data_IF_380491256414
#
_entry.id   IF_380491256414
#
_cell.length_a   1.000
_cell.length_b   1.000
_cell.length_c   1.000
_cell.angle_alpha   90.00
_cell.angle_beta   90.00
_cell.angle_gamma   90.00
#
_symmetry.space_group_name_H-M   'P 1'
#
loop_
_entity.id
_entity.type
_entity.pdbx_description
1 polymer ?
#
# COMPACT_ATOMS: atom_id res chain seq x y z
N UNK A 1 -0.24 -13.22 15.37
CA UNK A 1 -0.27 -12.08 16.08
C UNK A 1 -0.56 -10.59 14.93
N UNK A 2 0.28 -10.41 14.11
CA UNK A 2 -0.12 -8.88 13.55
C UNK A 2 -1.19 -8.24 12.95
N UNK A 3 -2.07 -9.36 12.71
CA UNK A 3 -3.79 -9.19 12.26
C UNK A 3 -4.39 -8.39 13.85
N UNK A 4 -4.09 -9.47 14.86
CA UNK A 4 -4.86 -9.60 15.99
C UNK A 4 -4.33 -8.01 16.79
N UNK A 5 -3.07 -7.02 16.46
CA UNK A 5 -2.62 -6.03 17.03
C UNK A 5 -3.57 -4.94 16.19
N UNK A 6 -3.35 -5.28 14.91
CA UNK A 6 -4.61 -4.17 14.18
C UNK A 6 -6.01 -4.33 14.32
N UNK A 7 -6.58 -5.68 14.69
CA UNK A 7 -7.54 -5.29 15.42
C UNK A 7 -7.81 -4.38 16.77
N UNK A 8 -6.80 -4.44 17.70
CA UNK A 8 -6.76 -4.04 19.22
C UNK A 8 -6.14 -2.19 19.24
N UNK A 9 -5.72 -2.09 18.14
CA UNK A 9 -5.13 -0.97 17.77
C UNK A 9 -5.76 0.13 16.77
N UNK A 10 -5.57 -0.09 15.60
CA UNK A 10 -6.45 0.64 14.47
C UNK A 10 -8.24 0.36 14.79
N UNK A 11 -8.26 1.60 14.62
CA UNK A 11 -10.02 2.42 14.37
C UNK A 11 -10.40 2.27 12.62
N UNK A 12 -11.71 1.77 12.28
CA UNK A 12 -12.21 2.17 11.15
C UNK A 12 -12.26 4.07 11.37
N UNK A 13 -11.48 4.29 10.33
CA UNK A 13 -11.96 5.98 10.47
C UNK A 13 -13.08 6.84 9.63
N UNK A 14 -13.72 6.39 9.11
CA UNK A 14 -14.75 6.73 8.06
C UNK A 14 -16.44 6.08 8.26
N UNK A 15 -17.06 6.37 7.44
CA UNK A 15 -18.64 5.70 7.73
C UNK A 15 -19.11 5.13 8.86
N UNK A 16 -20.50 4.82 8.88
CA UNK A 16 -21.22 4.12 9.82
C UNK A 16 -20.40 3.71 11.09
N UNK A 17 -19.20 2.70 10.70
CA UNK A 17 -18.50 2.16 11.72
C UNK A 17 -17.23 3.31 12.09
N UNK A 18 -17.29 3.94 11.86
CA UNK A 18 -16.11 4.64 12.72
C UNK A 18 -16.18 4.87 13.86
N UNK A 19 -14.87 4.58 14.50
CA UNK A 19 -14.21 4.09 15.74
C UNK A 19 -14.83 2.45 16.12
N UNK A 20 -14.55 1.80 15.47
CA UNK A 20 -15.09 0.09 15.32
C UNK A 20 -13.45 -0.55 14.86
N UNK A 21 -13.35 -1.72 15.84
CA UNK A 21 -12.11 -1.99 14.87
C UNK A 21 -12.01 -1.99 13.73
N UNK A 22 -11.11 -2.08 13.43
CA UNK A 22 -10.22 -2.01 12.13
C UNK A 22 -9.99 -3.24 11.90
N UNK A 23 -10.63 -4.00 10.94
CA UNK A 23 -10.40 -5.94 10.61
C UNK A 23 -10.15 -5.52 8.82
N UNK A 24 -8.80 -6.25 8.73
CA UNK A 24 -8.70 -6.30 7.07
C UNK A 24 -9.53 -7.42 6.85
N UNK A 25 -10.27 -7.13 5.59
CA UNK A 25 -10.72 -7.71 4.55
C UNK A 25 -9.86 -8.94 4.10
N UNK A 26 -10.48 -10.46 3.29
CA UNK A 26 -9.63 -11.37 3.41
C UNK A 26 -8.42 -11.32 2.16
N UNK A 27 -8.76 -9.75 1.11
CA UNK A 27 -7.46 -9.60 0.23
C UNK A 27 -6.49 -9.24 1.15
N UNK A 28 -6.63 -8.05 2.06
CA UNK A 28 -6.34 -7.09 2.96
C UNK A 28 -5.15 -8.18 3.69
N UNK A 29 -5.90 -9.42 4.28
CA UNK A 29 -4.77 -10.17 5.25
C UNK A 29 -4.23 -11.03 4.33
N UNK A 30 -4.85 -11.52 3.78
CA UNK A 30 -3.85 -12.30 2.33
C UNK A 30 -2.53 -11.80 2.03
N UNK A 31 -2.43 -10.32 1.55
CA UNK A 31 -1.18 -9.13 1.31
C UNK A 31 -0.41 -9.40 2.48
N UNK A 32 -1.26 -8.73 3.52
CA UNK A 32 -0.61 -8.45 4.82
C UNK A 32 0.50 -9.72 5.37
N UNK A 33 -0.01 -11.21 5.16
CA UNK A 33 0.30 -12.27 5.82
C UNK A 33 1.53 -13.01 4.39
N UNK A 34 1.28 -12.57 3.60
CA UNK A 34 2.21 -12.32 2.13
C UNK A 34 3.93 -11.83 2.55
N UNK A 35 3.11 -10.11 3.01
CA UNK A 35 4.34 -9.02 3.32
C UNK A 35 5.01 -9.87 4.83
N UNK A 36 4.61 -10.31 5.67
CA UNK A 36 5.01 -10.12 6.58
C UNK A 36 5.54 -11.84 7.03
N UNK A 37 5.42 -12.72 5.44
CA UNK A 37 6.09 -13.82 5.97
C UNK A 37 7.76 -14.00 6.22
N UNK A 38 8.07 -14.62 7.23
CA UNK A 38 9.13 -14.21 7.90
C UNK A 38 9.80 -15.73 7.05
N UNK A 39 11.38 -15.47 6.54
CA UNK A 39 11.83 -16.60 5.92
C UNK A 39 11.83 -18.49 6.88
N UNK A 40 11.58 -19.46 6.18
CA UNK A 40 11.91 -20.96 7.03
C UNK A 40 13.38 -20.91 7.69
N UNK A 41 13.18 -21.54 9.15
CA UNK A 41 14.45 -21.53 9.54
C UNK A 41 15.73 -20.20 10.08
N UNK A 42 15.11 -19.09 9.27
CA UNK A 42 15.92 -17.87 9.94
C UNK A 42 16.02 -17.66 11.34
N UNK A 43 16.86 -17.85 11.68
CA UNK A 43 17.72 -17.73 13.34
C UNK A 43 17.76 -16.17 13.83
N UNK A 44 17.03 -16.12 14.91
CA UNK A 44 17.17 -14.54 15.56
C UNK A 44 18.83 -14.58 15.85
N UNK A 45 19.76 -13.47 16.17
CA UNK A 45 21.33 -13.70 16.53
C UNK A 45 22.04 -13.25 17.70
N UNK A 46 21.05 -12.01 17.77
CA UNK A 46 21.44 -10.61 18.62
C UNK A 46 20.16 -9.78 18.35
N UNK A 47 20.12 -9.28 19.90
CA UNK A 47 19.00 -7.74 20.16
C UNK A 47 19.56 -6.88 19.50
N UNK A 48 21.05 -6.51 19.41
CA UNK A 48 21.75 -5.47 19.00
C UNK A 48 21.68 -5.44 17.52
N UNK A 49 21.76 -6.70 16.60
CA UNK A 49 21.83 -6.52 15.50
C UNK A 49 20.42 -7.48 14.76
N UNK A 50 19.37 -6.85 15.06
CA UNK A 50 17.98 -7.54 14.33
C UNK A 50 18.36 -7.62 12.66
N UNK A 51 17.54 -8.69 12.46
CA UNK A 51 17.76 -9.40 11.16
C UNK A 51 16.89 -7.91 10.06
N UNK A 52 16.18 -7.21 10.84
CA UNK A 52 14.89 -6.63 9.07
C UNK A 52 14.27 -7.04 8.30
N UNK A 53 14.80 -6.96 7.45
CA UNK A 53 14.45 -7.23 5.91
C UNK A 53 14.86 -8.53 5.71
N UNK A 54 15.69 -8.69 6.09
CA UNK A 54 16.53 -10.28 5.92
C UNK A 54 15.52 -11.60 6.52
N UNK A 55 15.05 -10.90 7.34
CA UNK A 55 13.90 -11.96 8.31
C UNK A 55 12.86 -12.58 7.08
N UNK A 56 12.78 -11.83 6.20
CA UNK A 56 11.51 -12.02 5.35
C UNK A 56 11.88 -12.61 4.01
N UNK A 57 10.28 -13.34 3.14
CA UNK A 57 10.73 -13.49 2.08
C UNK A 57 10.46 -12.55 1.18
N UNK A 58 9.97 -11.60 1.22
CA UNK A 58 9.98 -10.57 0.73
C UNK A 58 10.07 -9.03 1.25
N UNK A 59 11.29 -8.95 0.08
CA UNK A 59 11.79 -7.39 0.44
C UNK A 59 10.47 -6.00 0.49
N UNK A 60 9.82 -6.38 -0.66
CA UNK A 60 8.87 -5.66 -0.92
C UNK A 60 7.42 -6.23 -1.66
N UNK A 61 6.33 -5.18 -1.54
CA UNK A 61 4.84 -5.76 -1.94
C UNK A 61 4.66 -5.24 -3.40
N UNK A 62 3.79 -5.35 -4.15
CA UNK A 62 3.42 -4.41 -5.03
C UNK A 62 1.59 -4.98 -4.87
N UNK A 63 0.36 -4.28 -4.50
CA UNK A 63 -0.56 -4.36 -4.57
C UNK A 63 -1.56 -3.54 -5.77
N UNK A 64 -2.26 -4.27 -6.48
CA UNK A 64 -2.80 -3.82 -7.82
C UNK A 64 -4.32 -4.25 -7.29
N UNK A 65 -4.97 -3.33 -7.13
CA UNK A 65 -6.51 -3.70 -7.86
C UNK A 65 -7.27 -2.31 -7.71
N UNK A 66 -8.93 -2.44 -8.00
CA UNK A 66 -9.88 -1.54 -8.40
C UNK A 66 -9.54 -0.18 -7.62
N UNK A 67 -9.88 1.05 -7.75
CA UNK A 67 -10.48 1.97 -7.05
C UNK A 67 -11.21 1.80 -5.98
N UNK A 68 -11.16 2.13 -4.68
CA UNK A 68 -12.52 2.42 -3.68
C UNK A 68 -12.03 0.62 -3.17
N UNK A 69 -11.40 0.32 -3.53
CA UNK A 69 -11.31 -1.60 -2.95
C UNK A 69 -10.80 -1.59 -1.62
N UNK A 70 -10.34 -0.02 -0.75
CA UNK A 70 -9.71 -0.18 0.73
C UNK A 70 -8.31 -0.01 0.69
N UNK A 71 -7.39 0.40 -0.43
CA UNK A 71 -6.02 0.24 -0.36
C UNK A 71 -5.48 1.27 0.75
N UNK A 72 -5.67 2.47 0.97
CA UNK A 72 -5.55 3.55 1.51
C UNK A 72 -5.73 3.26 3.01
N UNK A 73 -6.97 2.85 3.77
CA UNK A 73 -7.16 2.58 5.11
C UNK A 73 -6.36 1.23 5.44
N UNK A 74 -5.91 0.00 4.68
CA UNK A 74 -5.04 -0.61 4.63
C UNK A 74 -3.44 -0.14 4.90
N UNK A 75 -3.17 0.35 3.79
CA UNK A 75 -1.94 1.24 4.31
C UNK A 75 -2.00 2.13 4.89
N UNK A 76 -2.88 2.74 5.23
CA UNK A 76 -2.58 3.48 6.80
C UNK A 76 -2.33 2.37 8.50
N UNK A 77 -2.78 1.57 8.29
CA UNK A 77 -2.87 0.46 9.12
C UNK A 77 -1.41 -0.52 9.07
N UNK A 78 -0.96 -0.41 7.79
CA UNK A 78 0.04 -0.95 7.98
C UNK A 78 1.07 -0.41 8.49
N UNK A 79 0.96 1.24 8.08
CA UNK A 79 2.04 2.49 8.73
C UNK A 79 2.11 2.70 10.07
N UNK A 80 0.83 1.96 10.99
CA UNK A 80 0.84 1.81 12.50
C UNK A 80 1.40 0.81 12.82
N UNK A 81 1.01 -0.32 11.95
CA UNK A 81 2.40 -1.74 12.43
C UNK A 81 3.50 -1.25 12.38
N UNK A 82 4.15 -0.70 11.82
CA UNK A 82 5.58 -0.71 11.14
C UNK A 82 5.77 0.63 11.84
N UNK A 83 5.10 1.71 12.40
CA UNK A 83 5.62 2.21 13.56
C UNK A 83 5.57 2.15 14.92
N UNK A 84 4.48 1.60 15.31
CA UNK A 84 5.02 1.58 16.46
C UNK A 84 3.98 -0.06 16.95
N UNK A 85 3.34 -1.27 16.32
CA UNK A 85 3.62 -2.77 16.12
C UNK A 85 4.73 -3.63 16.17
N UNK A 86 4.27 -4.68 16.05
CA UNK A 86 5.18 -5.78 16.21
C UNK A 86 5.73 -6.42 14.49
N UNK A 87 6.21 -5.08 14.17
CA UNK A 87 6.35 -5.74 12.66
C UNK A 87 7.96 -5.88 12.12
N UNK A 88 8.97 -6.28 12.70
CA UNK A 88 10.00 -6.63 12.80
C UNK A 88 10.37 -8.42 13.66
N UNK A 89 11.00 -8.76 12.84
CA UNK A 89 11.06 -10.67 13.57
C UNK A 89 12.19 -10.73 14.81
N UNK A 90 11.41 -11.36 15.97
CA UNK A 90 11.91 -11.41 17.26
C UNK A 90 12.49 -13.26 17.27
N UNK A 91 12.67 -14.02 16.71
CA UNK A 91 12.61 -14.93 16.87
C UNK A 91 11.62 -16.03 16.57
N UNK A 92 11.61 -17.17 16.82
CA UNK A 92 10.46 -18.07 17.45
C UNK A 92 9.89 -18.48 18.59
N UNK A 93 8.86 -18.46 19.06
CA UNK A 93 8.04 -18.27 20.21
C UNK A 93 8.34 -20.25 20.82
N UNK A 94 8.67 -20.18 21.69
CA UNK A 94 8.72 -21.33 22.74
C UNK A 94 7.31 -21.36 23.48
N UNK A 95 6.83 -22.26 24.58
CA UNK A 95 5.65 -22.72 25.41
C UNK A 95 6.41 -21.45 26.69
N UNK A 96 5.08 -20.74 26.53
CA UNK A 96 4.64 -19.41 27.31
C UNK A 96 5.10 -18.25 27.01
N UNK A 97 5.80 -17.97 25.62
CA UNK A 97 5.99 -16.90 25.22
C UNK A 97 4.81 -16.14 25.09
N UNK A 98 4.90 -14.88 24.97
CA UNK A 98 3.72 -13.95 25.02
C UNK A 98 4.39 -12.85 24.30
N UNK A 99 3.67 -11.92 23.79
CA UNK A 99 3.81 -10.02 23.66
C UNK A 99 2.95 -9.43 24.51
N UNK A 100 3.72 -8.29 25.27
CA UNK A 100 3.03 -7.43 26.34
C UNK A 100 3.03 -6.22 25.52
N UNK A 101 1.96 -5.21 25.75
CA UNK A 101 2.08 -4.07 24.82
C UNK A 101 2.83 -2.92 25.84
N UNK A 102 3.02 -3.61 27.15
CA UNK A 102 3.32 -2.46 28.31
C UNK A 102 4.98 -2.75 27.83
N UNK A 103 5.47 -3.81 27.18
CA UNK A 103 7.12 -3.90 27.13
C UNK A 103 7.80 -3.18 25.93
N UNK A 104 6.67 -2.48 25.27
CA UNK A 104 6.85 -1.73 23.91
C UNK A 104 6.19 -0.38 24.08
N UNK A 105 6.12 0.05 25.55
CA UNK A 105 5.94 1.46 26.16
C UNK A 105 4.55 1.71 25.72
N UNK A 106 3.35 0.82 25.65
CA UNK A 106 1.86 0.99 25.05
C UNK A 106 1.29 0.88 26.24
N UNK A 107 0.31 1.71 26.76
CA UNK A 107 -0.56 1.42 28.09
C UNK A 107 -1.38 0.61 27.90
N UNK A 108 -1.84 0.24 26.48
CA UNK A 108 -3.40 -0.25 26.50
C UNK A 108 -3.42 -1.59 26.96
N UNK A 109 -2.60 -2.23 27.99
CA UNK A 109 -2.87 -3.46 28.47
C UNK A 109 -3.34 -4.61 27.55
N UNK A 110 -3.11 -4.56 26.13
CA UNK A 110 -3.02 -5.79 25.29
C UNK A 110 -2.04 -7.03 25.58
N UNK A 111 -2.18 -8.17 25.76
CA UNK A 111 -1.58 -8.99 25.44
C UNK A 111 -1.54 -9.85 24.64
N UNK A 112 -0.86 -11.02 23.55
CA UNK A 112 -0.66 -11.86 23.07
C UNK A 112 0.29 -13.41 23.28
N UNK A 113 -0.87 -14.46 23.69
CA UNK A 113 0.18 -15.20 23.71
C UNK A 113 0.32 -16.22 22.56
N UNK A 114 1.67 -16.60 22.13
CA UNK A 114 2.25 -17.24 20.75
C UNK A 114 1.81 -18.45 20.75
N UNK A 115 1.54 -19.18 19.90
CA UNK A 115 1.74 -20.75 19.40
C UNK A 115 3.69 -21.10 19.47
N UNK A 116 4.01 -22.25 20.39
CA UNK A 116 5.19 -22.80 20.12
C UNK A 116 5.61 -22.71 18.36
N UNK A 117 7.03 -22.41 17.83
CA UNK A 117 6.98 -22.25 16.47
C UNK A 117 5.84 -20.80 16.08
N UNK A 118 5.32 -19.81 16.04
CA UNK A 118 5.11 -18.74 15.84
C UNK A 118 6.27 -17.77 15.88
N UNK A 119 6.12 -17.53 14.87
CA UNK A 119 7.01 -16.11 14.51
C UNK A 119 7.14 -14.93 15.25
N UNK A 120 7.83 -14.75 16.54
CA UNK A 120 7.25 -13.34 17.25
C UNK A 120 7.68 -12.07 16.62
N UNK A 121 7.29 -11.34 17.06
CA UNK A 121 7.61 -9.72 16.33
C UNK A 121 7.77 -8.69 17.44
N UNK A 122 8.43 -7.84 17.36
CA UNK A 122 9.31 -6.58 18.16
C UNK A 122 8.79 -5.31 17.16
N UNK A 123 9.02 -4.27 17.88
CA UNK A 123 8.80 -3.09 17.21
C UNK A 123 9.98 -2.67 16.51
N UNK A 124 9.51 -2.01 15.43
CA UNK A 124 11.02 -1.37 14.76
C UNK A 124 11.68 -0.43 15.74
N UNK A 125 13.22 0.15 16.62
CA UNK A 125 13.64 0.51 17.81
C UNK A 125 14.29 1.99 17.09
N UNK A 126 14.61 2.54 15.52
CA UNK A 126 14.24 3.41 15.42
C UNK A 126 13.23 4.42 13.94
N UNK A 127 12.30 4.16 14.31
CA UNK A 127 11.13 3.75 12.94
C UNK A 127 11.03 4.85 12.04
N UNK A 128 11.77 5.33 10.85
CA UNK A 128 11.38 6.54 9.87
C UNK A 128 10.61 5.83 9.17
N UNK A 129 9.90 6.53 8.30
CA UNK A 129 8.99 6.01 7.63
C UNK A 129 8.03 7.20 6.48
N UNK A 130 7.99 6.64 5.68
CA UNK A 130 7.36 7.82 4.43
C UNK A 130 6.54 7.19 3.65
N UNK A 131 5.07 8.27 3.84
CA UNK A 131 3.65 8.32 2.97
C UNK A 131 3.97 8.74 1.95
N UNK A 132 4.07 8.07 0.41
CA UNK A 132 4.54 8.38 -0.52
C UNK A 132 3.79 8.60 -2.19
N UNK A 133 3.30 10.05 -2.21
CA UNK A 133 1.70 9.97 -3.53
C UNK A 133 2.62 11.05 -4.29
N UNK A 134 1.59 11.10 -5.63
CA UNK A 134 2.16 12.22 -6.77
C UNK A 134 2.12 13.54 -6.06
N UNK A 135 1.10 13.67 -5.31
CA UNK A 135 0.57 14.67 -4.77
C UNK A 135 0.01 15.12 -3.38
N UNK A 136 0.04 16.22 -2.75
CA UNK A 136 -0.50 16.09 -1.35
C UNK A 136 -1.68 15.84 -0.95
N UNK A 137 -3.01 16.00 -2.04
CA UNK A 137 -4.27 15.25 -1.98
C UNK A 137 -4.14 13.44 -1.78
N UNK A 138 -3.41 13.18 -2.79
CA UNK A 138 -3.17 11.75 -2.58
C UNK A 138 -2.31 11.54 -1.29
N UNK A 139 -1.43 11.79 -1.14
CA UNK A 139 -1.11 11.38 0.51
C UNK A 139 -2.18 10.89 1.35
N UNK A 140 -3.22 11.86 1.46
CA UNK A 140 -4.01 12.49 2.09
C UNK A 140 -4.92 11.24 2.10
N UNK A 141 -5.09 10.18 1.05
CA UNK A 141 -5.82 9.18 1.13
C UNK A 141 -5.61 8.09 2.10
N UNK A 142 -3.79 8.10 3.04
CA UNK A 142 -3.64 7.42 3.47
C UNK A 142 -3.80 7.83 4.94
N UNK A 143 -2.84 9.13 4.67
CA UNK A 143 -2.65 10.22 6.02
C UNK A 143 -3.80 10.48 6.78
N UNK A 144 -5.07 10.82 6.13
CA UNK A 144 -6.26 10.62 6.69
C UNK A 144 -7.15 9.57 7.68
N UNK A 145 -6.69 8.53 6.90
CA UNK A 145 -7.10 7.20 7.86
C UNK A 145 -6.38 6.84 8.69
N UNK A 146 -4.41 7.37 8.69
CA UNK A 146 -3.94 6.88 9.74
C UNK A 146 -4.42 8.03 10.98
N UNK A 147 -4.40 9.08 10.62
CA UNK A 147 -4.45 10.22 11.63
C UNK A 147 -6.08 9.94 12.68
N UNK A 148 -7.15 9.08 11.77
CA UNK A 148 -8.04 8.74 12.80
C UNK A 148 -7.64 7.62 13.56
N UNK A 149 -6.72 6.52 12.58
CA UNK A 149 -6.65 5.36 13.57
C UNK A 149 -5.54 5.61 14.70
N UNK A 150 -4.80 6.61 14.91
CA UNK A 150 -4.14 7.30 15.95
C UNK A 150 -5.22 7.83 16.85
N UNK A 151 -6.38 8.65 16.79
CA UNK A 151 -6.82 9.46 17.03
C UNK A 151 -8.19 8.82 18.14
N UNK A 152 -8.50 8.09 17.70
CA UNK A 152 -9.68 6.92 17.80
C UNK A 152 -9.19 5.83 18.25
N UNK A 153 -8.17 5.12 18.57
CA UNK A 153 -7.58 4.35 18.70
C UNK A 153 -6.44 4.51 20.51
N UNK A 154 -6.04 3.43 20.53
CA UNK A 154 -5.31 3.49 22.00
C UNK A 154 -3.36 4.16 21.18
N UNK A 155 -3.42 4.64 20.29
CA UNK A 155 -2.10 4.42 19.62
C UNK A 155 -1.68 5.95 20.18
N UNK A 156 -2.63 7.43 20.64
CA UNK A 156 -2.01 8.24 20.65
C UNK A 156 -1.04 8.89 22.04
N UNK A 157 -0.76 7.16 22.61
CA UNK A 157 0.40 7.35 23.68
C UNK A 157 1.53 7.12 23.36
N UNK A 158 1.51 6.54 21.60
CA UNK A 158 2.62 5.82 21.17
C UNK A 158 2.83 6.93 19.90
N UNK A 159 2.23 7.85 19.60
CA UNK A 159 2.04 8.89 18.15
C UNK A 159 1.31 10.01 18.23
N UNK A 160 1.97 10.59 17.97
CA UNK A 160 1.50 12.54 18.15
C UNK A 160 1.43 12.96 16.45
N UNK A 161 0.32 13.14 16.12
CA UNK A 161 0.10 13.80 14.78
C UNK A 161 0.17 15.40 15.31
N UNK A 162 1.39 15.48 14.15
CA UNK A 162 1.98 17.14 14.17
C UNK A 162 1.68 17.63 12.55
N UNK A 163 1.83 19.04 12.25
CA UNK A 163 2.06 19.26 10.95
C UNK A 163 3.33 18.76 9.96
N UNK A 164 2.32 18.40 9.13
CA UNK A 164 3.46 17.73 7.88
C UNK A 164 4.27 16.51 8.22
N UNK A 165 4.25 15.92 9.12
CA UNK A 165 4.39 14.46 10.18
C UNK A 165 3.60 14.14 11.40
N UNK A 166 3.99 13.24 11.64
CA UNK A 166 3.59 12.00 12.83
C UNK A 166 4.66 11.60 13.28
N UNK A 167 5.02 12.29 14.45
CA UNK A 167 5.77 11.83 15.82
C UNK A 167 5.27 10.53 16.03
N UNK A 168 6.86 9.85 16.11
CA UNK A 168 7.11 8.10 17.05
C UNK A 168 7.48 8.32 18.67
N UNK A 169 6.60 8.06 19.36
CA UNK A 169 7.39 7.92 20.63
C UNK A 169 7.55 6.57 21.03
N UNK A 170 9.09 7.19 21.63
CA UNK A 170 9.50 5.48 22.47
C UNK A 170 10.96 4.72 22.09
N UNK A 171 11.85 5.83 21.55
CA UNK A 171 13.38 5.56 21.42
C UNK A 171 14.26 6.38 22.26
N UNK A 172 15.67 6.02 22.12
CA UNK A 172 16.73 6.78 22.92
C UNK A 172 16.93 8.18 22.56
N UNK A 173 15.94 8.91 23.30
CA UNK A 173 16.53 10.66 22.99
C UNK A 173 16.05 11.03 21.35
N UNK A 174 16.03 12.57 21.65
CA UNK A 174 15.69 13.55 20.59
C UNK A 174 14.46 13.46 19.86
N UNK A 175 13.71 14.92 19.54
CA UNK A 175 12.84 15.41 18.97
C UNK A 175 12.93 15.14 17.39
N UNK A 176 12.64 14.58 16.62
CA UNK A 176 12.57 14.09 15.32
C UNK A 176 13.12 13.09 14.43
N UNK A 177 13.91 12.27 15.18
CA UNK A 177 14.55 10.59 14.74
C UNK A 177 13.10 9.93 14.12
N UNK A 178 12.23 9.56 15.31
CA UNK A 178 11.30 8.78 14.78
C UNK A 178 9.92 9.28 14.54
N UNK A 179 9.92 8.78 13.02
CA UNK A 179 8.54 9.92 12.15
C UNK A 179 7.96 8.98 11.46
N UNK A 180 6.89 9.81 10.92
CA UNK A 180 5.79 9.56 9.61
C UNK A 180 5.64 10.66 8.76
N UNK A 181 6.42 10.83 7.46
CA UNK A 181 6.41 11.72 6.63
C UNK A 181 5.61 11.89 5.62
N UNK A 182 4.88 12.74 5.14
CA UNK A 182 4.37 12.78 4.20
C UNK A 182 5.34 13.49 2.98
N UNK A 183 5.61 12.76 1.53
CA UNK A 183 6.58 12.97 0.96
C UNK A 183 5.49 13.13 -0.96
N UNK A 184 5.78 13.70 -1.52
CA UNK A 184 5.34 14.25 -3.22
C UNK A 184 6.75 14.45 -3.62
N UNK A 185 5.92 14.38 -5.52
CA UNK A 185 7.37 14.68 -5.93
C UNK A 185 7.80 16.39 -6.14
N UNK A 186 7.03 17.21 -5.17
CA UNK A 186 7.56 18.35 -4.70
C UNK A 186 8.53 18.43 -3.17
N UNK A 187 8.41 17.25 -2.66
CA UNK A 187 9.31 17.02 -1.24
C UNK A 187 10.67 16.32 -1.19
N UNK A 188 11.60 16.98 -2.49
CA UNK A 188 12.60 15.92 -2.53
C UNK A 188 13.56 15.63 -1.06
N UNK A 189 13.60 17.21 -0.62
CA UNK A 189 14.92 17.37 0.83
C UNK A 189 14.70 15.53 1.32
N UNK A 190 13.43 15.04 1.80
CA UNK A 190 13.22 14.38 2.89
C UNK A 190 13.25 12.53 2.07
N UNK A 191 13.84 12.65 1.19
CA UNK A 191 14.14 11.18 0.16
C UNK A 191 15.57 10.49 0.17
N UNK A 192 16.40 10.78 1.08
CA UNK A 192 17.34 10.95 1.30
C UNK A 192 17.52 9.94 2.67
N UNK A 193 16.60 10.11 3.20
CA UNK A 193 16.41 9.84 4.93
C UNK A 193 16.53 8.39 4.90
N UNK A 194 17.25 7.71 6.20
CA UNK A 194 17.33 6.48 6.49
C UNK A 194 15.99 5.51 6.90
N UNK A 195 14.72 5.45 6.00
CA UNK A 195 13.92 4.80 5.71
C UNK A 195 13.84 3.27 6.35
N UNK A 196 13.01 3.34 7.52
CA UNK A 196 12.91 1.90 7.58
C UNK A 196 11.81 1.13 6.46
N UNK A 197 10.53 1.95 6.47
CA UNK A 197 9.52 1.76 5.95
C UNK A 197 8.94 2.88 4.67
N UNK A 198 8.44 2.54 3.79
CA UNK A 198 8.13 2.64 2.59
C UNK A 198 6.62 2.74 1.91
N UNK A 199 5.64 3.66 2.50
CA UNK A 199 4.21 3.20 1.41
C UNK A 199 4.30 4.04 0.23
N UNK A 200 4.36 3.43 -0.98
CA UNK A 200 4.38 4.66 -2.40
C UNK A 200 3.05 3.91 -2.67
N UNK A 201 2.05 4.98 -2.86
CA UNK A 201 0.58 5.15 -3.01
C UNK A 201 0.17 5.27 -4.50
N UNK A 202 -0.85 5.16 -5.23
CA UNK A 202 -0.95 5.34 -6.64
C UNK A 202 0.50 5.25 -7.34
N UNK A 203 1.68 4.11 -7.14
CA UNK A 203 2.63 3.73 -8.14
C UNK A 203 2.27 3.90 -10.07
N UNK A 204 1.20 3.50 -9.95
CA UNK A 204 0.77 3.43 -11.80
C UNK A 204 0.73 4.85 -12.24
N UNK A 205 0.80 5.84 -11.64
CA UNK A 205 0.89 7.24 -11.76
C UNK A 205 2.50 8.03 -12.06
N UNK A 206 3.14 6.85 -11.34
CA UNK A 206 4.84 7.32 -11.25
C UNK A 206 5.15 7.35 -12.74
N UNK A 207 5.81 7.80 -12.80
CA UNK A 207 6.22 8.33 -14.57
C UNK A 207 8.15 9.11 -14.30
N UNK A 208 8.85 8.88 -15.34
CA UNK A 208 9.97 10.00 -15.38
C UNK A 208 9.35 11.04 -15.76
N UNK A 209 8.16 11.54 -16.56
CA UNK A 209 7.67 12.56 -16.66
C UNK A 209 7.49 13.87 -15.50
N UNK A 210 6.80 12.86 -14.45
CA UNK A 210 6.09 13.82 -13.22
C UNK A 210 7.52 13.74 -12.24
N UNK A 211 8.81 12.98 -12.43
CA UNK A 211 9.87 12.70 -11.36
C UNK A 211 9.61 11.49 -10.57
N UNK A 212 8.16 11.30 -10.52
CA UNK A 212 8.04 10.02 -9.15
C UNK A 212 8.76 8.76 -9.51
N UNK A 213 9.46 8.45 -10.41
CA UNK A 213 10.18 7.28 -10.50
C UNK A 213 11.54 7.25 -9.81
N UNK A 214 12.16 8.37 -9.91
CA UNK A 214 13.50 8.87 -9.34
C UNK A 214 13.28 8.46 -7.62
N UNK A 215 12.20 9.25 -7.19
CA UNK A 215 11.51 9.31 -5.92
C UNK A 215 11.32 7.90 -5.39
N UNK A 216 10.83 7.30 -6.04
CA UNK A 216 10.56 5.88 -5.89
C UNK A 216 11.88 4.87 -5.78
N UNK A 217 12.72 5.09 -6.69
CA UNK A 217 13.69 4.29 -7.20
C UNK A 217 15.24 5.17 -5.24
N UNK A 218 14.74 6.52 -5.42
CA UNK A 218 15.47 6.33 -4.18
C UNK A 218 15.28 6.42 -2.79
N UNK A 219 14.31 5.93 -2.90
CA UNK A 219 13.60 5.28 -1.60
C UNK A 219 14.06 4.36 -1.44
N UNK A 220 13.62 3.47 -2.31
CA UNK A 220 13.89 2.24 -2.45
C UNK A 220 15.25 1.87 -2.13
N UNK A 221 16.28 2.40 -2.45
CA UNK A 221 17.68 2.13 -2.42
C UNK A 221 18.26 2.82 -0.59
N UNK A 222 17.26 3.69 -0.39
CA UNK A 222 17.50 4.20 0.90
C UNK A 222 16.95 3.01 1.99
N UNK A 223 15.97 2.19 1.54
CA UNK A 223 15.45 0.81 2.67
C UNK A 223 16.54 -0.46 2.37
N UNK A 224 16.59 -0.43 1.13
CA UNK A 224 17.73 -1.77 0.86
C UNK A 224 18.92 -1.00 1.57
N UNK A 225 19.42 -0.03 2.03
CA UNK A 225 21.01 0.35 3.01
C UNK A 225 20.53 0.38 4.20
N UNK A 226 19.20 0.37 4.97
CA UNK A 226 19.00 0.30 6.17
C UNK A 226 18.41 -0.46 6.34
N UNK A 227 18.05 -1.67 5.65
CA UNK A 227 17.62 -3.18 6.51
C UNK A 227 16.11 -2.93 6.05
N UNK A 228 15.32 -1.55 5.67
CA UNK A 228 13.96 -1.13 5.03
C UNK A 228 13.31 -1.94 4.19
N UNK A 229 12.00 -1.66 4.33
CA UNK A 229 10.85 -2.48 3.06
C UNK A 229 10.26 -1.51 2.71
N UNK A 230 9.70 -1.84 1.29
CA UNK A 230 8.60 -0.77 0.89
C UNK A 230 7.79 -1.43 0.66
N UNK A 231 6.09 -0.85 0.02
CA UNK A 231 5.20 -1.21 -0.28
C UNK A 231 4.45 -0.65 -1.33
N UNK A 232 4.08 -1.04 -2.24
CA UNK A 232 2.93 -0.38 -3.45
C UNK A 232 2.00 -0.60 -3.37
N UNK A 233 1.37 0.46 -3.57
CA UNK A 233 -0.26 0.62 -3.99
C UNK A 233 -0.51 1.03 -5.52
N UNK A 234 -1.67 0.40 -6.24
CA UNK A 234 -1.86 1.10 -7.35
C UNK A 234 -3.22 0.74 -8.05
N UNK A 235 -3.98 1.25 -8.61
CA UNK A 235 -4.79 0.75 -9.54
C UNK A 235 -4.47 0.28 -10.97
N UNK A 236 -4.85 -0.59 -11.43
CA UNK A 236 -4.08 -0.80 -12.92
C UNK A 236 -3.91 0.16 -13.88
N UNK A 237 -2.41 0.25 -14.13
CA UNK A 237 -2.00 1.32 -15.16
C UNK A 237 -2.08 1.59 -16.62
N UNK A 238 -1.81 2.71 -16.76
CA UNK A 238 -1.60 2.61 -18.72
C UNK A 238 -0.09 1.69 -18.92
N UNK A 239 0.06 0.49 -19.79
CA UNK A 239 0.78 0.25 -20.19
C UNK A 239 1.44 0.69 -20.92
N UNK A 240 1.24 2.00 -21.77
CA UNK A 240 2.21 3.08 -22.31
C UNK A 240 2.89 4.08 -21.39
N UNK A 241 2.68 3.98 -20.46
CA UNK A 241 3.39 5.04 -19.92
C UNK A 241 4.74 5.03 -18.78
N UNK A 242 5.04 3.91 -18.50
CA UNK A 242 6.23 2.66 -17.97
C UNK A 242 6.70 2.77 -16.94
N UNK A 243 5.46 2.90 -15.80
CA UNK A 243 5.35 3.59 -14.70
C UNK A 243 6.07 2.53 -13.62
N UNK A 244 6.31 3.62 -12.16
CA UNK A 244 6.92 2.53 -11.40
C UNK A 244 6.18 1.29 -11.27
N UNK A 245 5.13 1.67 -11.08
CA UNK A 245 3.84 0.10 -10.83
C UNK A 245 4.06 -1.08 -12.09
N UNK A 246 4.62 -0.79 -13.21
CA UNK A 246 5.02 -1.06 -14.85
C UNK A 246 6.19 -2.11 -14.33
N UNK A 247 6.75 -1.04 -13.96
CA UNK A 247 8.26 -1.71 -13.86
C UNK A 247 8.45 -2.50 -12.69
N UNK A 248 8.16 -2.96 -12.09
CA UNK A 248 7.91 -3.58 -10.13
C UNK A 248 7.15 -5.16 -11.40
N UNK A 249 6.20 -4.66 -12.05
CA UNK A 249 5.32 -5.85 -12.02
C UNK A 249 5.64 -6.73 -13.07
N UNK A 250 7.13 -6.22 -14.09
CA UNK A 250 7.33 -6.60 -15.09
C UNK A 250 8.76 -7.09 -14.79
N UNK A 251 9.44 -7.23 -13.53
CA UNK A 251 10.42 -7.60 -12.92
C UNK A 251 10.73 -8.62 -12.91
N UNK A 252 11.65 -9.34 -13.15
CA UNK A 252 11.92 -10.81 -12.17
C UNK A 252 12.54 -11.45 -11.45
N UNK A 253 12.79 -10.09 -10.73
CA UNK A 253 12.66 -10.69 -9.14
C UNK A 253 11.47 -11.46 -8.47
N UNK A 254 12.48 -12.22 -7.47
CA UNK A 254 11.56 -13.66 -6.83
C UNK A 254 11.18 -13.01 -5.19
N UNK A 255 11.85 -11.97 -4.93
CA UNK A 255 11.83 -11.63 -3.82
C UNK A 255 10.58 -10.19 -2.99
N UNK A 256 10.07 -10.20 -4.40
CA UNK A 256 8.71 -9.03 -4.59
C UNK A 256 7.75 -9.73 -4.37
N UNK A 257 6.88 -9.50 -3.35
CA UNK A 257 5.28 -10.48 -3.44
C UNK A 257 4.30 -9.62 -4.39
N UNK A 258 3.63 -9.56 -5.29
CA UNK A 258 2.85 -8.96 -6.26
C UNK A 258 1.42 -9.66 -5.88
N UNK A 259 0.56 -9.12 -5.20
CA UNK A 259 -0.84 -9.21 -5.84
C UNK A 259 -1.69 -8.63 -6.90
N UNK A 260 -1.91 -9.25 -8.04
CA UNK A 260 -2.63 -8.20 -8.67
C UNK A 260 -4.00 -10.09 -9.34
N UNK A 261 -5.19 -8.88 -8.83
CA UNK A 261 -6.32 -10.02 -9.30
C UNK A 261 -6.86 -9.64 -10.50
N UNK A 262 -6.19 -9.84 -11.97
CA UNK A 262 -6.66 -10.07 -13.43
C UNK A 262 -7.92 -10.79 -13.19
N UNK A 263 -9.31 -10.19 -13.82
CA UNK A 263 -10.30 -10.97 -14.46
C UNK A 263 -10.07 -11.76 -15.29
N UNK A 264 -11.20 -13.25 -15.45
CA UNK A 264 -11.19 -14.07 -16.45
C UNK A 264 -11.09 -13.62 -17.79
N UNK A 265 -10.32 -13.91 -18.64
CA UNK A 265 -9.65 -13.28 -19.82
C UNK A 265 -10.91 -13.24 -21.04
N UNK A 266 -12.14 -14.62 -20.52
CA UNK A 266 -12.71 -14.61 -21.82
C UNK A 266 -13.69 -13.78 -21.66
N UNK A 267 -13.93 -13.18 -20.30
CA UNK A 267 -15.01 -11.95 -19.78
C UNK A 267 -14.87 -10.55 -20.83
N UNK A 268 -15.77 -10.25 -21.45
CA UNK A 268 -15.54 -8.71 -22.19
C UNK A 268 -16.75 -7.43 -21.56
N UNK A 269 -15.06 -6.17 -21.23
CA UNK A 269 -16.10 -5.27 -20.80
C UNK A 269 -17.33 -4.44 -21.01
N UNK A 270 -16.68 -4.89 -22.37
CA UNK A 270 -18.02 -4.17 -23.10
C UNK A 270 -19.30 -4.41 -23.12
N UNK A 271 -19.71 -6.01 -22.92
CA UNK A 271 -20.68 -6.31 -22.49
C UNK A 271 -21.25 -6.27 -21.13
N UNK A 272 -22.05 -5.51 -20.81
CA UNK A 272 -22.80 -5.45 -19.34
C UNK A 272 -22.94 -7.04 -18.59
N UNK A 273 -23.02 -8.15 -19.24
CA UNK A 273 -23.57 -8.95 -18.17
C UNK A 273 -22.46 -9.34 -17.90
N UNK A 274 -21.11 -9.79 -18.76
CA UNK A 274 -19.66 -9.90 -18.20
C UNK A 274 -18.62 -9.25 -17.40
N UNK A 275 -19.33 -7.55 -17.52
CA UNK A 275 -18.85 -6.60 -16.62
C UNK A 275 -19.09 -6.60 -14.96
N UNK A 276 -20.55 -7.10 -15.13
CA UNK A 276 -21.33 -7.71 -13.91
C UNK A 276 -20.44 -8.64 -13.15
N UNK A 277 -19.78 -9.83 -14.03
CA UNK A 277 -18.56 -10.53 -13.61
C UNK A 277 -17.39 -10.19 -13.51
N UNK A 278 -16.88 -9.76 -13.95
CA UNK A 278 -15.45 -8.79 -13.81
C UNK A 278 -15.82 -8.27 -12.38
N UNK A 279 -16.51 -7.39 -12.25
CA UNK A 279 -16.74 -6.82 -11.16
C UNK A 279 -16.95 -6.94 -9.21
N UNK A 280 -17.63 -8.32 -9.83
CA UNK A 280 -17.82 -9.54 -8.73
C UNK A 280 -16.37 -9.64 -8.30
N UNK A 281 -15.52 -10.22 -9.18
CA UNK A 281 -14.61 -11.17 -8.81
C UNK A 281 -13.64 -9.86 -9.09
N UNK A 282 -13.28 -8.81 -9.32
CA UNK A 282 -11.78 -8.03 -9.07
C UNK A 282 -12.12 -7.14 -7.70
N UNK A 283 -13.96 -6.84 -7.14
CA UNK A 283 -13.80 -6.21 -5.57
C UNK A 283 -14.33 -7.46 -4.75
N UNK A 284 -14.09 -8.68 -5.00
CA UNK A 284 -14.37 -9.64 -3.58
C UNK A 284 -13.22 -9.42 -2.95
N UNK A 285 -13.65 -9.71 -1.26
CA UNK A 285 -13.30 -8.66 -0.43
C UNK A 285 -13.16 -7.39 0.32
N UNK A 286 -14.00 -6.78 -0.84
CA UNK A 286 -14.44 -5.48 -0.57
C UNK A 286 -15.89 -5.16 0.06
N UNK A 287 -16.43 -5.70 1.12
CA UNK A 287 -18.17 -5.53 0.55
C UNK A 287 -18.72 -4.20 1.11
N UNK A 288 -17.62 -3.12 1.44
CA UNK A 288 -18.26 -1.61 1.50
C UNK A 288 -18.43 -1.16 0.39
N UNK A 289 -18.04 -2.19 -1.12
CA UNK A 289 -18.32 -1.66 -2.02
C UNK A 289 -19.81 -2.29 -2.65
N UNK A 290 -20.59 -0.95 -3.11
CA UNK A 290 -21.74 -1.28 -3.72
C UNK A 290 -21.65 -1.45 -5.48
N UNK A 291 -21.62 -2.76 -5.99
CA UNK A 291 -21.35 -2.84 -7.01
C UNK A 291 -22.22 -2.43 -7.88
N UNK A 292 -23.46 -1.78 -7.86
CA UNK A 292 -24.01 -1.50 -8.91
C UNK A 292 -23.98 0.16 -8.64
N UNK A 293 -23.80 0.62 -8.16
CA UNK A 293 -22.90 2.20 -8.34
C UNK A 293 -21.34 2.26 -8.80
N UNK A 294 -20.71 0.96 -8.41
CA UNK A 294 -19.54 1.18 -9.71
C UNK A 294 -20.15 1.05 -10.82
N UNK A 295 -21.21 -0.02 -11.17
CA UNK A 295 -21.28 -0.38 -12.57
C UNK A 295 -21.88 1.15 -13.76
N UNK A 296 -22.90 1.85 -12.41
CA UNK A 296 -23.22 3.03 -12.69
C UNK A 296 -21.82 4.08 -13.47
N UNK A 297 -21.10 3.93 -12.97
CA UNK A 297 -19.98 4.98 -12.44
C UNK A 297 -18.76 4.65 -13.72
N UNK A 298 -19.24 3.19 -14.06
CA UNK A 298 -18.18 2.40 -14.98
C UNK A 298 -18.95 2.39 -16.40
N UNK A 299 -19.98 2.96 -16.58
CA UNK A 299 -21.27 2.71 -17.90
C UNK A 299 -20.78 4.04 -18.16
N UNK A 300 -20.93 5.22 -17.46
CA UNK A 300 -20.80 6.42 -17.73
C UNK A 300 -19.29 7.14 -18.44
N UNK A 301 -18.67 6.30 -17.68
CA UNK A 301 -16.92 6.73 -17.87
C UNK A 301 -17.07 5.90 -19.30
N UNK A 302 -17.60 5.15 -19.93
CA UNK A 302 -17.42 3.95 -21.05
C UNK A 302 -18.08 4.63 -22.46
N UNK A 303 -18.94 5.77 -22.15
CA UNK A 303 -19.11 6.47 -22.83
C UNK A 303 -17.96 7.22 -23.82
N UNK A 304 -16.85 7.95 -22.65
CA UNK A 304 -16.13 8.97 -23.07
C UNK A 304 -14.67 8.32 -22.83
N UNK A 305 -14.09 7.57 -21.84
CA UNK A 305 -12.93 7.25 -22.04
C UNK A 305 -12.89 5.12 -21.70
N UNK A 306 -13.48 4.69 -22.41
CA UNK A 306 -13.50 3.15 -22.13
C UNK A 306 -12.47 2.50 -21.28
N UNK A 307 -11.02 3.00 -21.95
CA UNK A 307 -9.68 2.45 -21.30
C UNK A 307 -9.76 2.80 -19.88
N UNK A 308 -9.73 4.36 -19.31
CA UNK A 308 -9.96 4.39 -18.29
C UNK A 308 -11.22 3.74 -17.32
N UNK A 309 -12.34 3.54 -17.63
CA UNK A 309 -13.16 2.65 -17.08
C UNK A 309 -13.17 0.96 -16.94
N UNK A 310 -12.24 0.32 -18.04
CA UNK A 310 -11.71 -0.65 -17.77
C UNK A 310 -10.36 -1.26 -16.99
N UNK A 311 -9.47 -0.01 -16.76
CA UNK A 311 -8.77 -0.22 -15.82
C UNK A 311 -8.52 0.09 -14.29
N UNK A 312 -9.18 1.49 -13.98
CA UNK A 312 -9.86 1.89 -12.98
C UNK A 312 -10.87 1.07 -11.83
N UNK A 313 -12.22 0.60 -12.70
CA UNK A 313 -13.18 -0.47 -12.23
C UNK A 313 -12.98 -2.30 -12.78
N UNK A 314 -12.59 -2.35 -14.00
CA UNK A 314 -12.02 -3.44 -14.54
C UNK A 314 -10.63 -4.13 -14.45
N UNK A 315 -9.69 -3.37 -13.12
CA UNK A 315 -8.85 -3.71 -13.12
C UNK A 315 -7.81 -4.81 -13.92
N UNK A 316 -8.30 -4.17 -15.28
CA UNK A 316 -6.91 -4.59 -16.30
C UNK A 316 -6.34 -3.19 -17.07
N UNK A 317 -5.11 -4.16 -17.28
CA UNK A 317 -3.75 -3.00 -18.21
C UNK A 317 -4.72 -2.71 -19.91
N UNK A 318 -4.94 -1.78 -20.01
CA UNK A 318 -5.56 -1.34 -21.36
C UNK A 318 -4.84 0.28 -21.46
N UNK A 319 -4.72 0.06 -22.81
CA UNK A 319 -3.61 1.50 -22.86
C UNK A 319 -4.96 2.16 -22.66
N UNK A 320 -4.43 3.52 -22.92
CA UNK A 320 -5.66 4.42 -23.47
C UNK A 320 -5.17 4.53 -24.97
N UNK A 321 -6.63 4.72 -25.90
CA UNK A 321 -6.46 4.78 -27.39
C UNK A 321 -5.68 6.53 -27.30
N UNK A 322 -4.32 6.55 -28.60
CA UNK A 322 -4.14 7.36 -28.55
C UNK A 322 -5.11 8.81 -28.85
N UNK A 323 -5.16 10.08 -28.81
CA UNK A 323 -5.79 11.24 -29.79
C UNK A 323 -4.95 11.58 -30.90
N UNK A 324 -4.02 11.60 -30.77
CA UNK A 324 -2.78 11.59 -31.41
C UNK A 324 -3.49 12.05 -33.07
N UNK A 325 -4.42 10.80 -33.78
CA UNK A 325 -4.99 11.30 -35.07
C UNK A 325 -6.60 11.45 -34.54
N UNK A 326 -7.33 12.47 -34.35
CA UNK A 326 -9.00 12.76 -34.60
C UNK A 326 -9.21 11.68 -35.41
N UNK A 327 -10.47 11.13 -35.53
CA UNK A 327 -11.38 10.23 -36.78
C UNK A 327 -11.27 11.66 -37.67
N UNK A 328 -11.03 11.14 -38.83
CA UNK A 328 -11.07 11.64 -40.06
C UNK A 328 -10.04 12.61 -40.20
N UNK A 329 -9.42 13.10 -39.26
CA UNK A 329 -7.77 13.56 -39.69
C UNK A 329 -7.50 13.46 -40.71
N UNK A 330 -6.81 12.03 -40.73
CA UNK A 330 -6.06 11.22 -41.83
C UNK A 330 -6.71 11.50 -43.05
N UNK A 331 -8.17 10.95 -43.39
CA UNK A 331 -8.59 11.03 -44.26
C UNK A 331 -9.64 12.29 -44.67
N UNK A 332 -9.56 13.92 -44.22
CA UNK A 332 -9.00 14.94 -44.28
C UNK A 332 -7.71 15.38 -45.10
N UNK A 333 -6.63 14.89 -44.65
CA UNK A 333 -5.59 15.46 -45.05
C UNK A 333 -5.00 14.45 -46.27
N UNK A 334 -5.27 13.23 -46.65
CA UNK A 334 -5.42 12.47 -47.36
C UNK A 334 -6.21 12.69 -48.83
N UNK A 335 -7.85 13.60 -48.61
CA UNK A 335 -8.46 14.04 -49.97
C UNK A 335 -7.76 15.06 -49.96
N UNK A 336 -7.61 16.24 -49.23
CA UNK A 336 -6.51 17.42 -49.19
C UNK A 336 -5.79 16.98 -50.72
N UNK A 337 -4.53 16.07 -50.24
CA UNK A 337 -3.47 15.75 -50.94
C UNK A 337 -4.05 15.20 -52.61
N UNK A 338 -4.80 14.14 -52.55
CA UNK A 338 -5.58 13.70 -54.04
C UNK A 338 -6.43 14.83 -55.01
N UNK A 339 -7.01 16.15 -54.01
CA UNK A 339 -7.58 16.66 -54.85
C UNK A 339 -6.20 18.23 -55.18
N UNK A 340 -5.16 18.19 -55.06
CA UNK A 340 -4.47 19.35 -55.34
C UNK A 340 -3.12 18.58 -56.57
#
# INVERSE_FOLDING_TARGET
MGEAWIRRHCRQPDGYRRGAEFRWSDWQFWCSANYYRVRPGVQWTSDDEPLFNQAFVYRRAQVVAPQKTGKGPWGASMACLEAVGPSQFLGWAEEGDGYACSDWGCGCGWEYPYLPGEPMGMRHPSPVIQLTANNEDQVGNVYRPLTAMIRLGPLGDLMAVREGFIRIFGGTGGEDFDRIDAVTSSARGRVGNPVSWVLQDETGLYTKQNKMVGIAETQRRGAAGMGGRTLETTNAWDPAENSTAQRTYESNAKDVFRFYREPPKALSWKNKRDRRRILKYVYEGSPWVNLDSIEAEAAELNEVDPAQAERFFGNRLVARAGTWLPPDLWDAAYAQAVAS
#
